data_IF_876054458243
#
_entry.id   IF_876054458243
#
_cell.length_a   1.000
_cell.length_b   1.000
_cell.length_c   1.000
_cell.angle_alpha   90.00
_cell.angle_beta   90.00
_cell.angle_gamma   90.00
#
_symmetry.space_group_name_H-M   'P 1'
#
loop_
_entity.id
_entity.type
_entity.pdbx_description
1 polymer ?
#
# COMPACT_ATOMS: atom_id res chain seq x y z
N UNK A 1 -23.09 -33.69 -59.65
CA UNK A 1 -22.33 -33.56 -58.46
C UNK A 1 -22.37 -32.35 -58.36
N UNK A 2 -22.64 -31.47 -57.36
CA UNK A 2 -23.30 -30.01 -57.16
C UNK A 2 -21.81 -29.91 -56.01
N UNK A 3 -20.92 -29.24 -56.36
CA UNK A 3 -19.91 -28.66 -55.79
C UNK A 3 -20.24 -27.31 -55.32
N UNK A 4 -20.99 -26.29 -54.19
CA UNK A 4 -20.30 -25.64 -53.62
C UNK A 4 -19.53 -24.50 -52.90
N UNK A 5 -19.89 -23.89 -53.93
CA UNK A 5 -18.21 -22.69 -53.21
C UNK A 5 -19.16 -21.71 -52.74
N UNK A 6 -19.20 -22.25 -51.26
CA UNK A 6 -19.53 -21.09 -50.44
C UNK A 6 -18.04 -20.48 -49.92
N UNK A 7 -17.11 -19.49 -50.72
CA UNK A 7 -16.33 -18.72 -49.99
C UNK A 7 -16.76 -18.18 -48.97
N UNK A 8 -16.65 -18.42 -47.57
CA UNK A 8 -16.27 -16.88 -47.07
C UNK A 8 -15.41 -16.29 -47.15
N UNK A 9 -15.57 -15.05 -47.52
CA UNK A 9 -14.75 -14.09 -48.10
C UNK A 9 -13.65 -13.70 -46.37
N UNK A 10 -12.45 -13.65 -46.16
CA UNK A 10 -11.67 -13.56 -45.02
C UNK A 10 -11.98 -11.60 -44.62
N UNK A 11 -12.70 -11.85 -43.86
CA UNK A 11 -12.75 -10.24 -43.31
C UNK A 11 -11.62 -9.97 -42.44
N UNK A 12 -10.72 -9.37 -43.42
CA UNK A 12 -9.61 -8.90 -42.89
C UNK A 12 -10.12 -7.78 -41.16
N UNK A 13 -10.09 -8.21 -40.45
CA UNK A 13 -10.24 -7.22 -39.04
C UNK A 13 -8.82 -6.36 -39.09
N UNK A 14 -8.87 -5.52 -39.87
CA UNK A 14 -7.36 -4.00 -39.37
C UNK A 14 -8.01 -3.88 -38.11
N UNK A 15 -6.50 -4.68 -37.49
CA UNK A 15 -7.07 -4.25 -35.83
C UNK A 15 -6.59 -2.54 -35.77
N UNK A 16 -6.30 -2.18 -36.52
CA UNK A 16 -6.19 -0.22 -37.00
C UNK A 16 -7.40 -0.38 -37.57
N UNK A 17 -7.95 0.32 -36.50
CA UNK A 17 -9.31 1.11 -37.14
C UNK A 17 -9.22 2.08 -38.13
N UNK A 18 -10.72 1.87 -38.56
CA UNK A 18 -10.26 2.97 -40.15
C UNK A 18 -10.68 4.51 -39.61
N UNK A 19 -9.66 5.50 -39.70
CA UNK A 19 -9.81 6.79 -38.60
C UNK A 19 -10.78 8.01 -39.41
N UNK A 20 -10.80 7.43 -40.67
CA UNK A 20 -11.72 8.44 -41.86
C UNK A 20 -13.29 7.98 -41.09
N UNK A 21 -13.76 7.29 -40.95
CA UNK A 21 -15.05 6.18 -40.76
C UNK A 21 -15.33 6.94 -38.93
N UNK A 22 -14.77 6.98 -38.09
CA UNK A 22 -14.45 7.49 -37.21
C UNK A 22 -14.63 9.17 -36.76
N UNK A 23 -13.78 9.93 -37.47
CA UNK A 23 -14.05 11.36 -37.84
C UNK A 23 -15.54 11.51 -38.54
N UNK A 24 -15.96 10.87 -39.46
CA UNK A 24 -16.93 11.05 -40.01
C UNK A 24 -18.14 10.77 -38.62
N UNK A 25 -18.26 9.93 -37.99
CA UNK A 25 -19.09 9.80 -37.15
C UNK A 25 -18.90 10.65 -35.77
N UNK A 26 -18.01 11.22 -35.60
CA UNK A 26 -17.94 12.06 -34.31
C UNK A 26 -18.32 13.62 -34.78
N UNK A 27 -18.21 13.94 -35.96
CA UNK A 27 -18.73 15.21 -36.63
C UNK A 27 -19.85 15.18 -36.53
N UNK A 28 -20.60 13.75 -36.46
CA UNK A 28 -22.57 14.02 -37.16
C UNK A 28 -22.73 13.97 -35.56
N UNK A 29 -22.22 13.47 -34.24
CA UNK A 29 -22.60 13.90 -33.06
C UNK A 29 -23.84 14.76 -32.78
N UNK A 30 -24.93 14.73 -32.66
CA UNK A 30 -25.54 15.66 -31.97
C UNK A 30 -24.75 16.61 -30.61
N UNK A 31 -25.06 18.08 -30.69
CA UNK A 31 -24.44 18.89 -29.78
C UNK A 31 -25.34 18.59 -28.65
N UNK A 32 -25.34 19.00 -27.57
CA UNK A 32 -25.78 18.68 -26.08
C UNK A 32 -26.61 19.23 -25.99
N UNK A 33 -27.93 19.42 -25.82
CA UNK A 33 -29.03 21.06 -25.72
C UNK A 33 -28.51 22.13 -24.73
N UNK A 34 -27.81 21.40 -23.58
CA UNK A 34 -27.20 22.22 -22.56
C UNK A 34 -25.68 21.84 -22.61
N UNK A 35 -25.67 22.71 -22.64
CA UNK A 35 -23.71 23.10 -22.41
C UNK A 35 -22.92 22.02 -21.28
N UNK A 36 -22.06 21.32 -21.44
CA UNK A 36 -21.19 20.86 -20.50
C UNK A 36 -20.77 21.77 -19.00
N UNK A 37 -21.79 21.21 -17.73
CA UNK A 37 -21.49 22.48 -16.55
C UNK A 37 -20.23 22.28 -16.12
N UNK A 38 -19.38 23.34 -15.69
CA UNK A 38 -18.00 23.38 -15.39
C UNK A 38 -17.53 22.07 -14.26
N UNK A 39 -17.06 21.29 -14.10
CA UNK A 39 -17.10 20.13 -13.35
C UNK A 39 -16.05 20.69 -11.72
N UNK A 40 -17.21 20.21 -10.41
CA UNK A 40 -16.97 20.95 -9.47
C UNK A 40 -16.20 19.62 -8.34
N UNK A 41 -15.20 19.47 -9.21
CA UNK A 41 -14.01 18.11 -8.35
C UNK A 41 -13.21 19.05 -7.33
N UNK A 42 -13.37 20.37 -7.13
CA UNK A 42 -12.87 20.62 -6.18
C UNK A 42 -13.33 21.42 -4.97
N UNK A 43 -14.72 20.90 -4.98
CA UNK A 43 -15.66 21.28 -4.05
C UNK A 43 -15.28 21.02 -2.60
N UNK A 44 -15.68 21.46 -1.42
CA UNK A 44 -15.70 21.03 -0.16
C UNK A 44 -17.06 19.91 0.26
N UNK A 45 -18.14 20.21 -0.28
CA UNK A 45 -19.35 19.24 -0.30
C UNK A 45 -19.09 17.75 -1.34
N UNK A 46 -18.92 17.14 -0.58
CA UNK A 46 -18.61 15.86 -0.66
C UNK A 46 -19.68 14.66 -1.24
N UNK A 47 -20.87 15.78 -1.71
CA UNK A 47 -21.96 15.40 -2.43
C UNK A 47 -22.27 15.82 -3.83
N UNK A 48 -21.13 16.84 -4.08
CA UNK A 48 -20.96 17.63 -5.36
C UNK A 48 -19.52 16.65 -5.90
N UNK A 49 -18.54 15.76 -5.22
CA UNK A 49 -17.40 15.41 -6.09
C UNK A 49 -18.07 14.10 -6.08
N UNK A 50 -17.72 13.21 -6.76
CA UNK A 50 -18.21 11.52 -7.18
C UNK A 50 -17.19 10.50 -6.25
N UNK A 51 -16.85 11.21 -5.11
CA UNK A 51 -16.23 10.35 -4.04
C UNK A 51 -18.02 9.32 -3.46
N UNK A 52 -17.46 8.06 -4.22
CA UNK A 52 -18.43 7.26 -3.58
C UNK A 52 -19.06 7.73 -2.58
N UNK A 53 -20.35 7.14 -1.85
CA UNK A 53 -20.57 7.47 -0.64
C UNK A 53 -20.15 5.96 0.28
N UNK A 54 -18.46 6.09 0.55
CA UNK A 54 -18.12 5.55 1.91
C UNK A 54 -18.78 6.10 2.92
N UNK A 55 -20.35 6.25 3.40
CA UNK A 55 -20.33 6.27 4.57
C UNK A 55 -19.30 5.74 5.48
N UNK A 56 -19.06 6.26 6.56
CA UNK A 56 -17.77 5.94 8.06
C UNK A 56 -18.52 4.63 7.78
N UNK A 57 -17.12 3.68 7.06
CA UNK A 57 -17.09 2.56 7.17
C UNK A 57 -17.05 2.43 8.38
N UNK A 58 -17.67 1.32 9.53
CA UNK A 58 -17.64 1.53 10.89
C UNK A 58 -16.05 0.40 10.75
N UNK A 59 -15.81 0.97 11.91
CA UNK A 59 -13.89 0.57 12.43
C UNK A 59 -13.90 -0.76 12.05
N UNK A 60 -12.90 -1.35 10.97
CA UNK A 60 -12.74 -2.46 10.39
C UNK A 60 -11.98 -3.67 11.03
N UNK A 61 -10.92 -2.84 12.25
CA UNK A 61 -10.09 -3.39 13.07
C UNK A 61 -10.38 -2.15 14.32
N UNK A 62 -10.60 -2.44 15.90
CA UNK A 62 -10.09 -1.76 16.95
C UNK A 62 -8.22 -2.54 17.59
N UNK A 63 -7.55 -1.89 16.94
CA UNK A 63 -6.57 -2.20 17.66
C UNK A 63 -5.32 -2.14 16.38
N UNK A 64 -3.79 -2.85 17.20
CA UNK A 64 -2.65 -2.91 16.45
C UNK A 64 -2.59 -3.38 15.16
N UNK A 65 -3.44 -3.63 14.37
CA UNK A 65 -3.10 -4.32 13.11
C UNK A 65 -4.89 -3.92 12.52
N UNK A 66 -5.15 -2.79 12.40
CA UNK A 66 -6.44 -2.30 11.78
C UNK A 66 -5.57 -0.57 10.55
N UNK A 67 -5.80 -1.34 9.45
CA UNK A 67 -5.41 -0.73 8.02
C UNK A 67 -5.03 1.21 8.68
N UNK A 68 -5.90 1.83 9.20
CA UNK A 68 -6.33 2.96 9.28
C UNK A 68 -5.70 3.77 10.27
N UNK A 69 -5.42 2.93 11.94
CA UNK A 69 -5.16 3.27 12.95
C UNK A 69 -3.51 3.20 12.91
N UNK A 70 -2.65 3.83 13.52
CA UNK A 70 -1.36 3.59 13.52
C UNK A 70 -0.85 2.29 13.88
N UNK A 71 0.41 1.73 13.11
CA UNK A 71 0.65 -0.07 13.08
C UNK A 71 0.76 0.00 14.85
N UNK A 72 0.75 0.73 15.47
CA UNK A 72 1.02 0.61 16.99
C UNK A 72 -0.70 1.03 18.04
N UNK A 73 -0.51 0.10 18.76
CA UNK A 73 -2.22 0.12 19.62
C UNK A 73 -1.55 1.24 19.98
N UNK A 74 -1.91 2.86 20.37
CA UNK A 74 -1.95 3.70 21.27
C UNK A 74 -1.92 3.07 23.10
N UNK A 75 -0.68 2.86 23.44
CA UNK A 75 -0.59 2.25 24.50
C UNK A 75 -0.28 1.01 24.92
N UNK A 76 -0.32 -0.15 23.66
CA UNK A 76 0.29 -1.22 23.38
C UNK A 76 1.34 -1.98 23.52
N UNK A 77 2.05 -2.56 23.26
CA UNK A 77 3.35 -3.24 22.73
C UNK A 77 3.04 -3.18 21.08
N UNK A 78 4.40 -2.76 20.41
CA UNK A 78 4.40 -2.36 19.51
C UNK A 78 5.84 -3.03 19.01
N UNK A 79 5.49 -3.36 17.08
CA UNK A 79 6.46 -4.08 16.57
C UNK A 79 7.04 -5.43 17.01
N UNK A 80 8.26 -5.19 17.85
CA UNK A 80 8.92 -6.71 17.71
C UNK A 80 8.68 -6.98 19.01
N UNK A 81 8.03 -6.08 20.36
CA UNK A 81 7.45 -6.37 21.53
C UNK A 81 6.07 -7.17 21.18
N UNK A 82 4.88 -6.63 20.15
CA UNK A 82 4.14 -7.51 20.36
C UNK A 82 4.29 -8.82 19.65
N UNK A 83 5.10 -8.17 18.44
CA UNK A 83 5.45 -9.98 17.47
C UNK A 83 6.10 -11.17 18.19
N UNK A 84 6.80 -10.97 19.21
CA UNK A 84 7.69 -11.78 20.19
C UNK A 84 7.21 -12.27 21.77
N UNK A 85 6.11 -11.62 21.73
CA UNK A 85 5.69 -11.77 23.22
C UNK A 85 6.31 -11.50 24.28
N UNK A 86 6.93 -9.42 24.25
CA UNK A 86 8.51 -9.72 25.07
C UNK A 86 7.78 -8.49 26.24
N UNK A 87 8.06 -9.05 27.19
CA UNK A 87 7.69 -7.85 28.64
C UNK A 87 7.80 -6.23 28.30
N UNK A 88 8.37 -6.08 27.22
CA UNK A 88 9.09 -4.43 27.02
C UNK A 88 9.72 -4.55 25.89
N UNK A 89 10.26 -3.04 25.65
CA UNK A 89 10.77 -3.62 24.50
C UNK A 89 12.34 -3.90 24.20
N UNK A 90 12.63 -4.61 23.03
CA UNK A 90 14.01 -5.39 23.04
C UNK A 90 14.90 -4.76 23.13
N UNK A 91 16.26 -5.19 24.07
CA UNK A 91 17.28 -4.14 24.14
C UNK A 91 18.35 -4.36 22.76
N UNK A 92 18.11 -4.85 21.57
CA UNK A 92 18.58 -4.36 20.75
C UNK A 92 18.01 -2.78 19.80
N UNK A 93 17.05 -2.59 20.23
CA UNK A 93 16.01 -1.07 20.01
C UNK A 93 16.08 0.01 20.51
N UNK A 94 17.58 -0.15 21.68
CA UNK A 94 17.61 0.93 22.20
C UNK A 94 19.20 1.00 21.70
N UNK A 95 20.07 1.93 22.44
CA UNK A 95 21.02 2.76 21.97
C UNK A 95 22.18 1.41 23.30
N UNK A 96 23.46 1.15 22.92
CA UNK A 96 24.19 0.69 23.90
C UNK A 96 24.10 0.92 25.28
N UNK A 97 24.00 2.11 25.42
CA UNK A 97 24.75 2.95 26.99
C UNK A 97 22.98 2.37 27.60
N UNK A 98 21.27 2.22 27.25
CA UNK A 98 20.65 2.25 27.07
C UNK A 98 19.92 1.12 27.62
N UNK A 99 20.89 -0.24 27.09
CA UNK A 99 20.83 -2.04 27.56
C UNK A 99 20.88 -2.68 28.68
N UNK A 100 19.27 -3.12 29.44
CA UNK A 100 19.86 -3.63 30.50
C UNK A 100 19.07 -2.58 31.13
N UNK A 101 18.50 -1.87 31.13
CA UNK A 101 17.36 -0.77 31.25
C UNK A 101 16.58 -1.40 32.63
N UNK A 102 16.07 -1.51 33.13
CA UNK A 102 14.17 -1.53 33.60
C UNK A 102 13.12 -1.44 32.38
N UNK A 103 12.74 -2.61 32.07
CA UNK A 103 11.56 -2.09 31.44
C UNK A 103 12.19 -2.63 29.33
N UNK A 104 12.88 -2.97 29.85
CA UNK A 104 13.29 -3.84 28.50
C UNK A 104 13.27 -5.26 28.84
N UNK A 105 13.08 -6.27 27.82
CA UNK A 105 13.26 -7.41 27.09
C UNK A 105 14.69 -7.88 26.99
N UNK A 106 15.40 -8.40 28.00
CA UNK A 106 17.02 -9.07 27.42
C UNK A 106 16.56 -10.01 26.06
N UNK A 107 16.57 -9.58 24.98
CA UNK A 107 16.79 -10.46 23.51
C UNK A 107 18.17 -10.27 22.91
N UNK A 108 19.02 -10.18 23.90
CA UNK A 108 20.62 -10.22 23.22
C UNK A 108 20.86 -12.09 23.63
N UNK A 109 21.47 -12.87 22.97
CA UNK A 109 22.22 -13.83 23.17
C UNK A 109 23.12 -14.04 24.22
N UNK A 110 23.40 -15.29 25.04
CA UNK A 110 24.43 -14.74 25.69
C UNK A 110 26.03 -14.40 25.10
N UNK A 111 26.20 -13.45 25.75
CA UNK A 111 27.80 -12.66 25.98
C UNK A 111 28.62 -14.13 26.22
N UNK A 112 29.46 -14.91 25.20
CA UNK A 112 30.07 -16.10 25.04
C UNK A 112 31.72 -15.43 24.84
N UNK A 113 31.79 -13.87 25.71
CA UNK A 113 32.93 -12.91 25.29
C UNK A 113 33.78 -13.10 24.10
N UNK A 114 34.95 -13.35 23.77
CA UNK A 114 35.72 -12.98 22.87
C UNK A 114 36.34 -14.38 22.94
N UNK A 115 36.08 -15.17 21.84
CA UNK A 115 37.34 -16.35 21.61
C UNK A 115 38.58 -16.47 22.15
N UNK A 116 39.12 -16.40 23.43
CA UNK A 116 40.08 -16.09 23.69
C UNK A 116 41.16 -15.26 23.34
N UNK A 117 41.84 -13.99 24.01
CA UNK A 117 42.26 -13.24 24.26
C UNK A 117 42.65 -12.40 23.78
N UNK A 118 40.99 -12.30 22.58
CA UNK A 118 41.28 -11.67 21.40
C UNK A 118 40.22 -9.93 21.61
N UNK A 119 40.01 -9.81 22.52
CA UNK A 119 39.80 -8.65 23.62
C UNK A 119 40.16 -7.19 23.11
N UNK A 120 38.94 -6.54 22.12
CA UNK A 120 39.67 -5.12 21.49
C UNK A 120 39.89 -4.63 22.77
N UNK A 121 38.96 -4.85 23.51
CA UNK A 121 39.58 -3.14 24.76
C UNK A 121 41.39 -3.57 25.60
N UNK A 122 41.94 -4.72 25.50
CA UNK A 122 42.56 -4.51 26.43
C UNK A 122 44.18 -3.74 26.03
N UNK A 123 43.80 -2.94 24.66
CA UNK A 123 44.37 -2.10 24.18
C UNK A 123 44.16 -0.67 24.30
N UNK A 124 42.92 -0.49 24.56
CA UNK A 124 42.81 0.79 25.18
C UNK A 124 42.94 1.49 26.53
N UNK A 125 43.76 1.90 27.19
CA UNK A 125 44.32 2.35 28.05
C UNK A 125 42.94 3.94 27.81
N UNK A 126 42.95 4.16 29.40
CA UNK A 126 41.66 5.78 29.64
C UNK A 126 42.73 6.58 29.34
#
# INVERSE_FOLDING_TARGET
>A
MVSSQQGYAPTTVDIKGNPEAVNEAQSNLPLPDQPPVASDFNSSDARTVNVGSGGQEGSFASGGGAIREPAVAVGGPAAREAKDGLGGLPNDAVSREAKDHSGLADTTGKDYGYPGKNDPSSGMKQ
#
